data_IF_972899412445
#
_entry.id   IF_972899412445
#
_cell.length_a   1.000
_cell.length_b   1.000
_cell.length_c   1.000
_cell.angle_alpha   90.00
_cell.angle_beta   90.00
_cell.angle_gamma   90.00
#
_symmetry.space_group_name_H-M   'P 1'
#
loop_
_entity.id
_entity.type
_entity.pdbx_description
1 polymer ?
#
# COMPACT_ATOMS: atom_id res chain seq x y z
N UNK A 1 -0.27 66.98 -53.80
CA UNK A 1 0.26 66.86 -52.69
C UNK A 1 -0.69 66.32 -51.59
N UNK A 2 -1.59 65.16 -51.27
CA UNK A 2 -0.74 64.27 -50.55
C UNK A 2 -0.12 64.81 -49.00
N UNK A 3 -1.14 64.18 -47.85
CA UNK A 3 -1.74 63.05 -47.62
C UNK A 3 -1.60 63.01 -45.62
N UNK A 4 -2.29 62.01 -45.34
CA UNK A 4 -2.11 61.32 -44.24
C UNK A 4 -2.61 62.07 -42.65
N UNK A 5 -4.49 62.06 -42.86
CA UNK A 5 -4.98 61.16 -41.70
C UNK A 5 -3.79 60.20 -40.55
N UNK A 6 -3.87 59.87 -39.50
CA UNK A 6 -3.39 59.33 -38.66
C UNK A 6 -4.49 58.65 -37.97
N UNK A 7 -4.77 57.64 -38.00
CA UNK A 7 -5.52 56.30 -37.54
C UNK A 7 -5.10 55.71 -36.20
N UNK A 8 -4.64 56.10 -35.46
CA UNK A 8 -3.89 55.20 -34.11
C UNK A 8 -4.81 54.24 -33.57
N UNK A 9 -4.92 52.95 -34.03
CA UNK A 9 -5.28 51.84 -34.28
C UNK A 9 -4.70 51.56 -32.51
N UNK A 10 -5.12 51.53 -31.46
CA UNK A 10 -5.23 51.26 -30.22
C UNK A 10 -5.00 49.10 -30.07
N UNK A 11 -4.41 48.45 -30.47
CA UNK A 11 -4.55 47.46 -30.18
C UNK A 11 -4.65 46.78 -28.89
N UNK A 12 -6.02 46.05 -28.60
CA UNK A 12 -6.27 45.61 -27.11
C UNK A 12 -5.25 44.24 -26.60
N UNK A 13 -4.07 44.54 -25.91
CA UNK A 13 -3.57 43.38 -25.62
C UNK A 13 -4.43 42.40 -24.79
N UNK A 14 -5.19 41.54 -24.92
CA UNK A 14 -5.85 40.44 -23.90
C UNK A 14 -4.46 39.41 -23.07
N UNK A 15 -4.50 39.93 -22.42
CA UNK A 15 -3.21 38.93 -21.40
C UNK A 15 -4.50 37.59 -21.07
N UNK A 16 -4.24 36.59 -21.13
CA UNK A 16 -4.80 35.40 -20.90
C UNK A 16 -3.88 35.22 -19.71
N UNK A 17 -4.21 35.83 -18.36
CA UNK A 17 -3.79 35.09 -17.48
C UNK A 17 -4.25 33.43 -17.09
N UNK A 18 -3.51 32.51 -17.55
CA UNK A 18 -3.68 31.02 -17.77
C UNK A 18 -3.19 31.51 -15.88
N UNK A 19 -5.07 31.02 -14.95
CA UNK A 19 -4.49 30.78 -13.37
C UNK A 19 -4.23 29.17 -13.78
N UNK A 20 -3.01 29.32 -13.42
CA UNK A 20 -2.44 27.72 -12.95
C UNK A 20 -2.65 27.44 -11.87
N UNK A 21 -3.76 26.85 -11.43
CA UNK A 21 -4.08 26.23 -10.22
C UNK A 21 -3.04 25.61 -9.38
N UNK A 22 -2.73 25.36 -8.33
CA UNK A 22 -1.96 25.47 -7.44
C UNK A 22 -1.54 23.74 -7.41
N UNK A 23 -0.31 23.23 -8.52
CA UNK A 23 -0.21 21.97 -8.42
C UNK A 23 0.25 21.13 -7.11
N UNK A 24 -0.82 20.57 -7.30
CA UNK A 24 -1.12 20.16 -5.47
C UNK A 24 -0.02 18.66 -5.58
N UNK A 25 1.09 19.25 -4.44
CA UNK A 25 2.00 18.74 -4.43
C UNK A 25 1.73 17.18 -3.76
N UNK A 26 2.39 16.09 -4.28
CA UNK A 26 2.14 14.89 -3.45
C UNK A 26 1.95 14.59 -2.28
N UNK A 27 2.23 13.72 -1.27
CA UNK A 27 2.46 13.90 -0.15
C UNK A 27 3.75 13.47 -0.17
N UNK A 28 4.30 13.52 0.79
CA UNK A 28 5.78 13.31 1.21
C UNK A 28 5.77 11.79 2.24
N UNK A 29 6.36 10.67 1.14
CA UNK A 29 6.40 8.97 2.04
C UNK A 29 7.40 9.54 3.46
N UNK A 30 6.40 9.07 4.00
CA UNK A 30 7.21 9.43 5.93
C UNK A 30 6.99 7.83 6.08
N UNK A 31 7.91 7.07 7.10
CA UNK A 31 8.36 5.79 7.84
C UNK A 31 8.44 6.62 9.51
N UNK A 32 7.22 6.91 10.13
CA UNK A 32 7.38 6.73 11.88
C UNK A 32 8.76 6.41 12.51
N UNK A 33 8.86 6.81 13.42
CA UNK A 33 9.97 5.81 14.57
C UNK A 33 9.33 4.89 15.14
N UNK A 34 7.93 4.92 15.82
CA UNK A 34 7.05 3.53 16.28
C UNK A 34 6.93 2.73 14.69
N UNK A 35 6.93 3.15 13.81
CA UNK A 35 6.20 1.91 12.33
C UNK A 35 7.98 1.39 12.29
N UNK A 36 8.94 1.99 12.35
CA UNK A 36 10.68 1.47 12.14
C UNK A 36 10.86 0.48 13.43
N UNK A 37 10.29 0.84 14.62
CA UNK A 37 10.69 0.35 15.83
C UNK A 37 9.83 -0.96 16.00
N UNK A 38 8.77 -0.95 15.51
CA UNK A 38 7.72 -2.12 15.29
C UNK A 38 8.22 -3.41 14.30
N UNK A 39 8.55 -2.74 13.44
CA UNK A 39 8.85 -3.42 11.82
C UNK A 39 10.44 -4.67 12.75
N UNK A 40 11.86 -3.95 12.82
CA UNK A 40 12.67 -4.15 13.50
C UNK A 40 12.36 -5.18 14.84
N UNK A 41 11.28 -5.14 15.23
CA UNK A 41 11.08 -5.61 16.55
C UNK A 41 9.72 -6.64 17.04
N UNK A 42 8.25 -6.03 17.11
CA UNK A 42 7.37 -7.00 17.21
C UNK A 42 6.69 -7.80 15.69
N UNK A 43 7.13 -7.36 14.85
CA UNK A 43 6.52 -7.42 13.47
C UNK A 43 7.18 -8.11 13.16
N UNK A 44 8.72 -8.48 13.31
CA UNK A 44 9.64 -9.56 12.75
C UNK A 44 9.31 -10.68 13.76
N UNK A 45 9.01 -10.73 14.77
CA UNK A 45 8.44 -11.92 15.86
C UNK A 45 7.91 -12.46 14.94
N UNK A 46 6.47 -11.42 14.56
CA UNK A 46 5.02 -11.64 14.37
C UNK A 46 5.13 -13.07 13.21
N UNK A 47 5.58 -11.99 12.37
CA UNK A 47 6.56 -12.72 10.77
C UNK A 47 7.15 -14.11 11.28
N UNK A 48 8.31 -14.04 11.99
CA UNK A 48 8.69 -15.65 11.87
C UNK A 48 7.62 -16.48 12.13
N UNK A 49 6.58 -16.13 13.87
CA UNK A 49 5.72 -16.91 14.21
C UNK A 49 4.08 -17.54 13.17
N UNK A 50 4.27 -16.63 12.18
CA UNK A 50 3.02 -16.42 10.76
C UNK A 50 4.32 -17.28 9.61
N UNK A 51 5.76 -17.65 9.35
CA UNK A 51 6.38 -18.31 8.75
C UNK A 51 6.36 -19.62 8.83
N UNK A 52 6.23 -20.10 10.33
CA UNK A 52 6.47 -21.63 10.55
C UNK A 52 5.30 -22.46 10.54
N UNK A 53 3.94 -21.60 10.23
CA UNK A 53 2.84 -22.70 9.33
C UNK A 53 2.85 -22.41 7.98
N UNK A 54 3.59 -21.87 7.13
CA UNK A 54 4.14 -22.04 5.74
C UNK A 54 5.49 -22.71 5.37
N UNK A 55 6.27 -23.05 6.33
CA UNK A 55 7.61 -23.51 5.95
C UNK A 55 8.59 -22.65 5.33
N UNK A 56 8.10 -21.73 5.32
CA UNK A 56 9.41 -20.23 5.05
C UNK A 56 10.46 -20.32 6.29
N UNK A 57 11.40 -20.51 6.03
CA UNK A 57 12.95 -20.73 6.89
C UNK A 57 13.09 -19.21 7.00
N UNK A 58 12.97 -18.89 8.51
CA UNK A 58 13.66 -17.90 9.23
C UNK A 58 14.69 -17.89 10.26
N UNK A 59 15.13 -19.15 9.93
CA UNK A 59 16.76 -19.37 10.67
C UNK A 59 17.62 -17.81 9.97
N UNK A 60 18.62 -17.68 11.14
CA UNK A 60 19.65 -16.22 10.83
C UNK A 60 18.86 -14.80 10.83
N UNK A 61 19.99 -13.65 10.61
CA UNK A 61 19.74 -12.70 10.81
C UNK A 61 18.40 -11.98 9.60
N UNK A 62 17.58 -12.09 9.85
CA UNK A 62 16.15 -11.42 8.93
C UNK A 62 16.18 -10.25 9.67
N UNK A 63 15.62 -9.50 8.33
CA UNK A 63 15.60 -7.99 8.80
C UNK A 63 14.27 -7.10 8.09
N UNK A 64 14.06 -6.11 8.42
CA UNK A 64 12.54 -5.63 7.44
C UNK A 64 13.02 -3.76 8.14
N UNK A 65 13.95 -3.39 6.61
CA UNK A 65 14.86 -2.13 6.92
C UNK A 65 14.09 -1.00 5.82
N UNK A 66 13.52 -1.53 4.80
CA UNK A 66 13.21 -1.20 3.78
C UNK A 66 11.64 -0.50 3.75
N UNK A 67 10.94 0.04 4.70
CA UNK A 67 9.58 0.25 4.95
C UNK A 67 9.33 1.18 4.14
N UNK A 68 8.26 0.95 3.58
CA UNK A 68 7.53 2.03 2.32
C UNK A 68 5.36 1.90 3.55
N UNK A 69 5.74 3.72 3.17
CA UNK A 69 4.11 3.73 3.25
C UNK A 69 3.33 3.41 2.38
N UNK A 70 2.31 3.11 3.08
CA UNK A 70 1.36 1.84 1.73
C UNK A 70 -0.09 3.62 1.06
N UNK A 71 -0.08 3.90 -0.07
CA UNK A 71 -0.72 5.04 -0.60
C UNK A 71 -2.01 4.32 -0.87
N UNK A 72 -3.32 4.95 -1.31
CA UNK A 72 -4.19 4.30 -2.21
C UNK A 72 -4.76 5.61 -2.86
N UNK A 73 -5.03 5.06 -4.34
CA UNK A 73 -6.11 6.02 -5.10
C UNK A 73 -7.37 6.62 -4.49
N UNK A 74 -6.93 7.92 -4.45
CA UNK A 74 -8.21 8.96 -3.66
C UNK A 74 -9.86 8.73 -3.68
N UNK A 75 -10.49 9.15 -3.47
CA UNK A 75 -12.11 9.12 -4.34
C UNK A 75 -11.75 10.15 -5.28
N UNK A 76 -11.44 11.27 -5.09
CA UNK A 76 -11.36 12.01 -6.45
C UNK A 76 -10.54 11.69 -7.44
N UNK A 77 -9.50 10.92 -7.66
CA UNK A 77 -9.16 10.38 -8.30
C UNK A 77 -9.68 9.38 -8.98
N UNK A 78 -10.53 8.13 -8.65
CA UNK A 78 -11.35 7.32 -9.12
C UNK A 78 -12.68 7.46 -9.86
N UNK A 79 -12.97 9.10 -8.99
CA UNK A 79 -14.40 10.04 -9.87
C UNK A 79 -13.96 10.65 -10.83
N UNK A 80 -14.85 11.05 -11.48
CA UNK A 80 -14.59 12.05 -12.79
C UNK A 80 -14.89 13.72 -12.83
N UNK A 81 -14.61 13.26 -11.28
CA UNK A 81 -14.19 15.23 -10.72
C UNK A 81 -12.74 15.90 -10.96
N UNK A 82 -12.44 17.13 -10.83
CA UNK A 82 -11.11 17.77 -10.59
C UNK A 82 -10.73 17.28 -9.22
N UNK A 83 -9.00 16.39 -10.30
CA UNK A 83 -8.38 15.63 -8.94
C UNK A 83 -7.34 16.57 -8.31
N UNK A 84 -8.01 17.07 -6.80
CA UNK A 84 -7.20 17.53 -5.66
C UNK A 84 -5.98 16.87 -5.31
N UNK A 85 -6.29 15.67 -5.05
CA UNK A 85 -4.86 15.30 -4.57
C UNK A 85 -5.39 13.18 -5.22
N UNK A 86 -4.16 13.01 -5.58
CA UNK A 86 -4.41 11.59 -6.81
C UNK A 86 -4.10 10.45 -5.54
N UNK A 87 -3.54 10.69 -4.60
CA UNK A 87 -3.77 9.50 -3.72
C UNK A 87 -3.88 9.98 -2.04
N UNK A 88 -3.90 9.10 -1.45
CA UNK A 88 -4.13 9.28 -0.09
C UNK A 88 -3.45 8.50 0.74
N UNK A 89 -2.60 8.50 1.48
CA UNK A 89 -2.09 7.36 2.95
C UNK A 89 -3.30 6.57 3.55
N UNK A 90 -2.96 4.99 3.30
CA UNK A 90 -3.63 4.12 4.36
C UNK A 90 -3.27 3.65 5.84
N UNK A 91 -2.19 4.77 6.63
CA UNK A 91 -1.73 4.36 7.87
C UNK A 91 -1.24 2.84 7.78
N UNK A 92 -1.06 2.14 7.17
CA UNK A 92 -0.32 1.65 6.75
C UNK A 92 1.01 1.01 6.19
N UNK A 93 2.09 0.23 6.44
CA UNK A 93 3.68 -0.02 5.91
C UNK A 93 3.27 -1.08 5.75
N UNK A 94 4.69 -1.13 4.19
CA UNK A 94 5.23 -2.76 4.22
C UNK A 94 6.49 -2.67 4.44
N UNK A 95 7.39 -3.78 4.21
CA UNK A 95 8.53 -3.87 3.95
C UNK A 95 8.76 -5.37 3.28
N UNK A 96 10.06 -5.50 2.78
CA UNK A 96 10.78 -6.78 1.92
C UNK A 96 11.20 -7.25 3.21
N UNK A 97 10.79 -8.59 3.80
CA UNK A 97 11.75 -9.81 4.86
C UNK A 97 13.13 -10.37 3.81
N UNK A 98 14.02 -10.33 4.61
CA UNK A 98 15.68 -10.10 3.96
C UNK A 98 16.15 -10.88 4.91
N UNK A 99 17.44 -11.90 4.22
CA UNK A 99 18.02 -12.89 4.91
C UNK A 99 19.63 -12.25 3.70
N UNK A 100 20.44 -11.62 4.21
CA UNK A 100 21.41 -11.04 3.35
C UNK A 100 20.70 -10.89 1.85
N UNK A 101 20.96 -11.62 1.01
CA UNK A 101 20.08 -11.46 -0.83
C UNK A 101 18.80 -12.29 -0.88
N UNK A 102 18.33 -12.50 -0.34
CA UNK A 102 17.07 -13.55 -0.12
C UNK A 102 16.08 -12.77 0.60
N UNK A 103 15.04 -12.93 -0.56
CA UNK A 103 13.47 -12.35 -0.10
C UNK A 103 12.57 -13.01 0.15
N UNK A 104 12.34 -12.98 1.99
CA UNK A 104 11.45 -14.21 2.66
C UNK A 104 10.17 -14.00 2.37
N UNK A 105 9.29 -12.44 1.76
CA UNK A 105 8.34 -12.18 1.93
C UNK A 105 7.65 -10.84 2.16
N UNK A 106 6.86 -10.20 2.75
CA UNK A 106 6.83 -8.97 3.17
C UNK A 106 6.13 -9.16 4.69
N UNK A 107 6.39 -7.96 5.51
CA UNK A 107 5.97 -7.71 6.29
C UNK A 107 4.86 -6.48 6.66
N UNK A 108 4.15 -6.40 7.55
CA UNK A 108 2.89 -5.20 7.38
C UNK A 108 2.80 -4.83 8.22
N UNK A 109 2.92 -3.56 8.34
CA UNK A 109 2.45 -2.78 9.95
C UNK A 109 1.31 -1.58 9.79
N UNK A 110 0.82 -1.10 10.74
CA UNK A 110 -0.36 -0.43 10.17
C UNK A 110 -0.64 0.45 11.64
N UNK A 111 -1.03 1.44 11.44
CA UNK A 111 -1.64 2.20 12.91
C UNK A 111 -3.35 2.32 12.65
N UNK A 112 -4.18 1.85 13.33
CA UNK A 112 -5.51 1.90 13.96
C UNK A 112 -5.80 3.14 14.38
N UNK A 113 -6.69 3.73 13.55
CA UNK A 113 -7.09 5.15 14.24
C UNK A 113 -6.55 5.77 14.86
N UNK A 114 -5.91 6.09 13.84
CA UNK A 114 -4.03 7.60 14.41
C UNK A 114 -3.58 6.99 15.31
N UNK A 115 -3.66 5.62 16.47
CA UNK A 115 -2.86 4.84 17.66
C UNK A 115 -1.51 4.98 17.23
N UNK A 116 -1.23 3.94 17.92
CA UNK A 116 0.33 3.22 17.77
C UNK A 116 0.49 2.21 17.35
N UNK A 117 1.38 2.32 16.10
CA UNK A 117 1.97 0.97 15.32
C UNK A 117 2.04 0.22 15.87
N UNK A 118 1.09 -0.60 14.92
CA UNK A 118 1.14 -2.29 15.26
C UNK A 118 1.52 -3.03 14.32
N UNK A 119 2.00 -4.74 14.20
CA UNK A 119 2.33 -5.53 13.27
C UNK A 119 1.27 -5.45 12.86
N UNK A 120 1.12 -6.18 10.90
CA UNK A 120 -0.02 -5.68 10.35
C UNK A 120 0.32 -7.57 9.37
N UNK A 121 0.89 -8.55 10.07
CA UNK A 121 1.15 -9.97 9.54
C UNK A 121 1.92 -9.79 8.33
N UNK A 122 2.34 -11.30 8.54
CA UNK A 122 3.16 -11.68 7.14
C UNK A 122 3.02 -12.24 5.80
N UNK A 123 3.25 -11.94 4.71
CA UNK A 123 2.45 -12.52 3.49
C UNK A 123 3.89 -13.49 2.99
N UNK A 124 3.64 -14.64 2.45
CA UNK A 124 5.42 -15.26 1.70
C UNK A 124 5.12 -14.60 0.08
N UNK A 125 4.68 -14.01 -0.12
CA UNK A 125 4.95 -12.76 -1.29
C UNK A 125 6.04 -12.40 -1.44
N UNK A 126 7.03 -13.28 -2.08
CA UNK A 126 8.42 -12.81 -2.21
C UNK A 126 8.77 -12.27 -3.96
N UNK A 127 7.51 -12.19 -4.83
CA UNK A 127 7.48 -10.71 -5.91
C UNK A 127 7.31 -9.59 -5.35
N UNK A 128 6.37 -9.39 -4.46
CA UNK A 128 5.99 -8.26 -3.93
C UNK A 128 7.45 -8.10 -2.95
N UNK A 129 8.07 -8.86 -2.41
CA UNK A 129 9.04 -8.36 -1.33
C UNK A 129 10.33 -7.76 -2.43
N UNK A 130 10.37 -8.67 -3.33
CA UNK A 130 11.86 -8.19 -4.44
C UNK A 130 11.12 -6.87 -4.97
N UNK A 131 9.93 -6.58 -5.20
CA UNK A 131 9.54 -5.39 -6.27
C UNK A 131 9.69 -4.03 -5.05
N UNK A 132 9.49 -3.92 -3.82
CA UNK A 132 9.62 -2.87 -2.78
C UNK A 132 11.33 -2.62 -2.74
N UNK A 133 12.29 -3.30 -3.00
CA UNK A 133 13.38 -3.22 -2.71
C UNK A 133 14.02 -2.04 -3.87
N UNK A 134 12.98 -2.42 -5.22
CA UNK A 134 12.98 -1.72 -6.60
C UNK A 134 12.56 0.38 -6.13
N UNK A 135 11.69 0.16 -5.27
CA UNK A 135 10.99 1.42 -4.98
C UNK A 135 11.86 2.45 -4.05
N UNK A 136 12.31 3.83 -4.72
CA UNK A 136 12.99 4.59 -4.17
C UNK A 136 12.40 5.62 -2.71
N UNK A 137 13.26 5.95 -2.06
CA UNK A 137 12.75 6.84 -0.80
C UNK A 137 11.89 7.77 -0.92
N UNK A 138 11.69 8.44 -2.56
CA UNK A 138 11.23 9.17 -3.17
C UNK A 138 10.17 9.23 -3.63
N UNK A 139 9.69 7.99 -3.74
CA UNK A 139 8.51 7.18 -4.55
C UNK A 139 7.65 6.95 -3.76
N UNK A 140 6.08 7.09 -3.95
CA UNK A 140 4.96 6.63 -2.94
C UNK A 140 4.55 5.20 -3.95
N UNK A 141 4.31 4.47 -2.65
CA UNK A 141 4.10 3.24 -3.11
C UNK A 141 2.39 3.15 -2.85
N UNK A 142 1.75 2.42 -3.79
CA UNK A 142 0.45 2.80 -3.86
C UNK A 142 -0.22 1.29 -4.39
N UNK A 143 -0.93 0.74 -3.70
CA UNK A 143 -1.49 -0.27 -3.41
C UNK A 143 -3.26 -0.02 -3.64
N UNK A 144 -3.54 -0.25 -5.24
CA UNK A 144 -4.47 -0.32 -5.62
C UNK A 144 -5.58 -1.75 -5.26
N UNK A 145 -6.06 -1.78 -4.09
CA UNK A 145 -6.05 -3.23 -3.46
C UNK A 145 -7.81 -4.01 -3.93
N UNK A 146 -8.56 -3.11 -4.88
CA UNK A 146 -9.50 -4.15 -5.75
C UNK A 146 -8.94 -4.73 -7.02
N UNK A 147 -7.83 -4.60 -7.28
CA UNK A 147 -6.91 -5.11 -8.29
C UNK A 147 -6.13 -6.09 -7.98
N UNK A 148 -5.11 -6.06 -6.84
CA UNK A 148 -4.12 -6.39 -6.41
C UNK A 148 -3.17 -5.60 -7.16
N UNK A 149 -3.07 -4.83 -7.69
CA UNK A 149 -2.12 -4.01 -8.11
C UNK A 149 -1.15 -2.51 -7.59
N UNK A 150 0.23 -2.84 -7.49
CA UNK A 150 1.07 -2.01 -6.43
C UNK A 150 1.68 -1.13 -7.60
N UNK A 151 2.14 -0.17 -7.25
CA UNK A 151 2.56 1.41 -8.29
C UNK A 151 3.38 2.09 -7.67
N UNK A 152 4.71 2.14 -7.86
CA UNK A 152 5.40 3.12 -7.54
C UNK A 152 5.10 4.65 -8.30
N UNK A 153 5.06 6.21 -7.85
CA UNK A 153 4.76 7.14 -8.58
C UNK A 153 5.82 7.72 -7.49
N UNK A 154 6.70 8.43 -8.96
CA UNK A 154 7.19 9.95 -8.66
C UNK A 154 7.14 11.11 -9.54
N UNK A 155 6.47 12.23 -8.77
CA UNK A 155 5.80 13.35 -9.35
C UNK A 155 4.61 12.87 -10.19
N UNK A 156 4.61 12.93 -11.62
CA UNK A 156 3.43 12.69 -12.21
C UNK A 156 3.47 10.93 -13.02
N UNK A 157 5.14 10.81 -13.01
CA UNK A 157 4.92 9.57 -13.21
C UNK A 157 4.86 8.17 -12.96
N UNK A 158 3.87 7.42 -13.33
CA UNK A 158 3.99 6.26 -12.05
C UNK A 158 4.53 4.96 -12.99
N UNK A 159 4.88 4.06 -12.41
CA UNK A 159 5.62 2.34 -12.86
C UNK A 159 4.65 1.37 -12.56
N UNK A 160 4.16 0.16 -12.86
CA UNK A 160 4.34 -0.82 -12.78
C UNK A 160 4.85 -1.68 -11.39
N UNK A 161 4.67 -2.21 -10.74
CA UNK A 161 6.01 -3.07 -9.26
C UNK A 161 5.65 -4.34 -9.99
N UNK A 162 3.77 -4.72 -10.24
CA UNK A 162 3.76 -6.54 -10.14
C UNK A 162 2.90 -6.52 -11.61
N UNK A 163 2.66 -7.94 -11.25
CA UNK A 163 1.85 -8.44 -12.91
C UNK A 163 0.70 -7.47 -12.85
N UNK A 164 -0.15 -7.67 -11.68
CA UNK A 164 -1.26 -7.44 -12.09
C UNK A 164 -1.51 -5.40 -12.19
N UNK A 165 -0.66 -4.81 -11.55
CA UNK A 165 -0.16 -3.37 -12.38
C UNK A 165 0.22 -3.78 -14.15
N UNK A 166 0.73 -4.59 -14.30
CA UNK A 166 1.88 -4.67 -15.64
C UNK A 166 0.21 -4.82 -16.54
N UNK A 167 -0.88 -5.73 -16.06
CA UNK A 167 -1.47 -5.63 -16.86
C UNK A 167 -3.00 -4.09 -17.05
N UNK A 168 -2.45 -3.47 -16.15
CA UNK A 168 -3.17 -2.33 -16.92
C UNK A 168 -2.23 -1.03 -17.43
N UNK A 169 -1.24 -1.34 -16.93
CA UNK A 169 -0.46 -0.43 -17.26
C UNK A 169 1.08 -1.07 -17.72
N UNK A 170 1.65 -1.33 -19.06
CA UNK A 170 2.53 -2.40 -19.58
C UNK A 170 3.91 -2.03 -18.77
N UNK A 171 4.35 -0.20 -18.64
CA UNK A 171 5.38 0.41 -18.72
C UNK A 171 4.95 1.70 -17.87
N UNK A 172 6.33 2.31 -17.31
CA UNK A 172 6.46 3.93 -16.84
C UNK A 172 5.30 4.68 -18.08
N UNK A 173 4.42 5.42 -17.32
CA UNK A 173 3.44 6.64 -17.74
C UNK A 173 3.21 8.02 -16.77
N UNK A 174 2.74 8.32 -17.60
CA UNK A 174 1.64 9.67 -16.45
C UNK A 174 0.73 8.85 -15.52
N UNK A 175 0.68 9.60 -14.87
CA UNK A 175 -0.41 9.27 -13.61
C UNK A 175 -1.76 9.61 -14.29
N UNK A 176 -1.79 10.44 -15.38
CA UNK A 176 -3.20 10.37 -15.89
C UNK A 176 -3.63 9.64 -17.04
N UNK A 177 -3.10 8.95 -17.42
CA UNK A 177 -3.15 7.90 -18.09
C UNK A 177 -3.61 6.33 -17.37
N UNK A 178 -3.04 6.15 -16.61
CA UNK A 178 -3.41 5.17 -15.41
C UNK A 178 -4.67 5.66 -14.66
N UNK A 179 -5.18 6.60 -14.69
CA UNK A 179 -6.43 6.94 -14.38
C UNK A 179 -7.77 6.81 -15.31
N UNK A 180 -7.57 6.40 -16.05
CA UNK A 180 -8.56 6.02 -16.88
C UNK A 180 -8.64 4.59 -16.68
N UNK A 181 -7.77 3.83 -17.26
CA UNK A 181 -8.12 2.15 -16.46
C UNK A 181 -8.53 2.36 -15.42
N UNK A 182 -8.07 2.60 -14.10
CA UNK A 182 -8.50 2.36 -12.60
C UNK A 182 -9.88 3.41 -12.34
N UNK A 183 -10.61 4.30 -13.42
CA UNK A 183 -11.65 4.65 -13.15
C UNK A 183 -12.47 3.46 -13.60
N UNK A 184 -12.06 2.78 -15.08
CA UNK A 184 -12.92 2.21 -15.65
C UNK A 184 -12.96 0.61 -14.99
N UNK A 185 -11.75 0.34 -13.55
CA UNK A 185 -11.98 -0.91 -13.56
C UNK A 185 -13.07 -0.76 -11.79
N UNK A 186 -12.78 0.46 -11.08
CA UNK A 186 -14.01 1.10 -10.06
C UNK A 186 -15.21 1.25 -10.40
N UNK A 187 -15.85 1.58 -11.72
CA UNK A 187 -17.18 1.08 -12.30
C UNK A 187 -17.38 -0.13 -12.20
N UNK A 188 -16.80 -0.61 -13.03
CA UNK A 188 -16.95 -2.27 -13.08
C UNK A 188 -17.38 -2.92 -11.75
N UNK A 189 -16.48 -2.59 -10.55
CA UNK A 189 -16.52 -3.01 -9.52
C UNK A 189 -17.87 -2.52 -8.87
N UNK A 190 -18.25 -1.36 -8.64
CA UNK A 190 -19.22 -0.65 -8.35
C UNK A 190 -20.70 -1.43 -8.86
N UNK A 191 -21.05 -1.59 -10.37
CA UNK A 191 -21.90 -1.71 -10.95
C UNK A 191 -22.04 -3.83 -10.94
N UNK A 192 -21.43 -4.17 -10.18
CA UNK A 192 -21.42 -5.73 -9.85
C UNK A 192 -22.35 -5.34 -8.66
N UNK A 193 -23.19 -6.36 -8.88
CA UNK A 193 -24.50 -6.38 -8.13
C UNK A 193 -24.25 -6.83 -6.81
N UNK A 194 -23.79 -6.39 -5.49
CA UNK A 194 -23.59 -7.08 -4.60
C UNK A 194 -24.50 -8.63 -4.08
N UNK A 195 -24.69 -9.51 -4.65
CA UNK A 195 -25.54 -10.47 -4.59
C UNK A 195 -25.34 -11.25 -2.81
N UNK A 196 -25.21 -10.34 -2.47
CA UNK A 196 -25.18 -10.65 -1.00
C UNK A 196 -26.65 -10.36 -0.54
N UNK A 197 -27.45 -11.78 -0.98
CA UNK A 197 -28.66 -12.41 0.17
C UNK A 197 -28.13 -11.85 1.28
N UNK A 198 -29.27 -11.29 2.15
CA UNK A 198 -29.10 -11.59 3.78
C UNK A 198 -28.43 -12.82 3.57
N UNK A 199 -26.95 -12.33 4.61
CA UNK A 199 -26.37 -13.20 5.63
C UNK A 199 -27.40 -13.99 6.09
N UNK A 200 -27.38 -15.52 6.04
CA UNK A 200 -28.38 -16.46 6.53
C UNK A 200 -27.39 -16.04 8.25
N UNK A 201 -28.12 -16.07 9.32
CA UNK A 201 -28.24 -15.34 10.24
C UNK A 201 -27.16 -16.65 10.97
N UNK A 202 -25.74 -16.38 10.75
CA UNK A 202 -24.85 -17.46 11.04
C UNK A 202 -23.71 -16.74 12.07
N UNK A 203 -23.56 -16.77 13.13
CA UNK A 203 -22.98 -15.92 14.78
C UNK A 203 -21.42 -15.57 13.93
N UNK A 204 -21.61 -14.14 14.51
CA UNK A 204 -20.13 -13.65 15.01
C UNK A 204 -18.97 -14.65 15.14
N UNK A 205 -18.39 -14.77 13.93
CA UNK A 205 -17.25 -16.08 13.98
C UNK A 205 -16.15 -15.63 12.74
N UNK A 206 -15.83 -14.68 12.05
CA UNK A 206 -14.62 -14.39 11.16
C UNK A 206 -13.73 -13.33 11.65
N UNK A 207 -14.16 -12.75 12.85
CA UNK A 207 -13.00 -11.40 13.20
C UNK A 207 -12.26 -12.33 14.87
N UNK A 208 -12.72 -13.73 14.59
CA UNK A 208 -12.02 -14.33 15.41
C UNK A 208 -10.68 -15.76 15.28
N UNK A 209 -10.94 -15.85 14.32
CA UNK A 209 -9.97 -17.13 13.57
C UNK A 209 -8.32 -17.12 14.11
N UNK A 210 -7.86 -15.46 13.94
CA UNK A 210 -6.94 -15.57 13.98
C UNK A 210 -6.23 -15.10 15.35
N UNK A 211 -7.78 -14.93 16.63
CA UNK A 211 -7.03 -15.20 17.49
C UNK A 211 -7.17 -16.39 18.33
N UNK A 212 -7.70 -17.15 17.85
CA UNK A 212 -8.18 -18.75 18.20
C UNK A 212 -7.13 -19.73 18.55
N UNK A 213 -6.16 -19.86 17.46
CA UNK A 213 -4.97 -20.76 16.74
C UNK A 213 -3.70 -19.95 17.82
N UNK A 214 -3.59 -18.81 18.41
CA UNK A 214 -2.87 -18.58 19.54
C UNK A 214 -2.90 -18.94 20.73
N UNK A 215 -3.97 -19.08 21.43
CA UNK A 215 -4.78 -19.63 22.51
C UNK A 215 -4.28 -21.43 22.71
N UNK A 216 -5.03 -22.11 21.41
CA UNK A 216 -4.80 -23.68 21.35
C UNK A 216 -3.26 -23.91 21.79
N UNK A 217 -2.34 -23.21 20.56
CA UNK A 217 -1.10 -23.87 20.37
C UNK A 217 -0.39 -23.38 22.12
N UNK A 218 -0.42 -22.04 22.62
CA UNK A 218 0.10 -22.49 23.59
C UNK A 218 -0.69 -22.97 25.25
N UNK A 219 -1.75 -23.57 24.99
CA UNK A 219 -2.15 -24.62 25.89
C UNK A 219 -1.61 -25.79 25.80
N UNK A 220 -1.49 -26.42 25.08
CA UNK A 220 -0.70 -27.06 24.14
C UNK A 220 1.21 -27.67 24.90
N UNK A 221 1.46 -26.56 24.36
CA UNK A 221 2.71 -26.38 24.96
C UNK A 221 3.57 -25.88 26.16
N UNK A 222 2.21 -25.47 27.09
CA UNK A 222 2.05 -25.54 28.58
C UNK A 222 2.35 -26.83 29.44
N UNK A 223 1.30 -27.67 28.62
CA UNK A 223 1.14 -29.13 29.18
C UNK A 223 2.20 -30.16 29.02
N UNK A 224 2.73 -29.90 27.71
CA UNK A 224 4.05 -30.69 27.71
C UNK A 224 4.93 -30.07 28.59
N UNK A 225 5.20 -28.91 29.37
CA UNK A 225 6.30 -28.78 29.74
C UNK A 225 5.92 -29.26 31.56
N UNK A 226 4.74 -28.95 31.78
CA UNK A 226 4.73 -29.80 33.07
C UNK A 226 4.34 -31.83 33.06
N UNK A 227 4.74 -31.89 32.07
CA UNK A 227 5.01 -33.34 32.11
C UNK A 227 6.27 -33.69 32.04
N UNK A 228 6.96 -33.13 31.52
CA UNK A 228 8.74 -33.33 31.05
C UNK A 228 9.30 -32.99 32.89
N UNK A 229 8.40 -31.90 33.84
CA UNK A 229 9.19 -32.03 34.86
C UNK A 229 8.25 -32.83 35.96
N UNK A 230 7.73 -33.88 35.84
CA UNK A 230 7.54 -34.65 36.79
C UNK A 230 8.02 -36.01 36.65
N UNK A 231 8.97 -36.26 35.27
CA UNK A 231 9.67 -37.57 35.26
C UNK A 231 10.64 -37.30 35.84
N UNK A 232 11.45 -35.74 36.22
CA UNK A 232 12.71 -35.94 36.46
C UNK A 232 12.97 -35.47 38.54
N UNK A 233 11.50 -35.71 38.80
CA UNK A 233 11.43 -35.82 40.08
C UNK A 233 11.96 -37.25 40.76
#
# INVERSE_FOLDING_TARGET
MWSRTWLATAAALVTVVLTGGPASALPVPTVPEDVRAVSAGAGLRQAQAGAEGLGADFSGDVRAEDVHELFRFSMTFVDEGPVTEPVVSTGQWVAALERGDEVLGTLGVWRPDGGRAQPNGYSDDVALGAALGAVSATELLIHDAPNGAYYALSGTTVRPLNDWARKALPGPAELAELRTTVVEQYDVLRSQPTDHADPPALPVSLLAMALAVAIAGGLLALERRRRRSALRS
#
